data_IF_379674621890
#
_entry.id   IF_379674621890
#
_cell.length_a   1.000
_cell.length_b   1.000
_cell.length_c   1.000
_cell.angle_alpha   90.00
_cell.angle_beta   90.00
_cell.angle_gamma   90.00
#
_symmetry.space_group_name_H-M   'P 1'
#
loop_
_entity.id
_entity.type
_entity.pdbx_description
1 polymer ?
#
# COMPACT_ATOMS: atom_id res chain seq x y z
N UNK A 1 -51.43 39.61 -11.76
CA UNK A 1 -50.81 39.51 -12.86
C UNK A 1 -48.97 39.20 -12.85
N UNK A 2 -48.70 37.86 -13.16
CA UNK A 2 -47.74 37.98 -13.74
C UNK A 2 -46.27 38.62 -13.11
N UNK A 3 -45.27 37.85 -11.80
CA UNK A 3 -44.05 37.31 -12.76
C UNK A 3 -42.91 37.52 -12.91
N UNK A 4 -41.87 38.03 -11.50
CA UNK A 4 -40.70 36.85 -12.36
C UNK A 4 -39.82 36.71 -11.08
N UNK A 5 -39.67 35.30 -10.88
CA UNK A 5 -38.28 35.45 -10.00
C UNK A 5 -37.39 34.69 -10.94
N UNK A 6 -36.58 35.19 -10.97
CA UNK A 6 -35.03 34.75 -11.22
C UNK A 6 -34.47 34.34 -10.50
N UNK A 7 -34.40 32.74 -10.16
CA UNK A 7 -33.45 31.71 -9.66
C UNK A 7 -32.05 31.49 -11.06
N UNK A 8 -31.11 32.11 -10.20
CA UNK A 8 -29.74 32.09 -10.56
C UNK A 8 -28.90 31.56 -9.71
N UNK A 9 -29.30 29.48 -10.55
CA UNK A 9 -28.33 28.61 -9.09
C UNK A 9 -27.01 28.70 -10.23
N UNK A 10 -26.19 29.03 -9.45
CA UNK A 10 -24.65 28.86 -9.80
C UNK A 10 -23.98 27.89 -9.02
N UNK A 11 -24.14 26.50 -9.85
CA UNK A 11 -23.13 25.66 -9.75
C UNK A 11 -22.11 25.62 -9.63
N UNK A 12 -21.59 26.58 -7.99
CA UNK A 12 -20.04 26.16 -8.28
C UNK A 12 -19.18 24.74 -8.01
N UNK A 13 -19.29 23.90 -9.49
CA UNK A 13 -18.14 22.38 -9.19
C UNK A 13 -17.02 22.80 -8.62
N UNK A 14 -16.58 22.80 -7.14
CA UNK A 14 -15.71 22.80 -6.98
C UNK A 14 -14.67 21.11 -7.06
N UNK A 15 -14.15 21.58 -8.65
CA UNK A 15 -12.81 20.32 -8.45
C UNK A 15 -12.01 20.23 -7.54
N UNK A 16 -12.32 18.99 -6.57
CA UNK A 16 -11.63 19.02 -5.74
C UNK A 16 -10.23 18.36 -6.75
N UNK A 17 -8.84 18.60 -6.43
CA UNK A 17 -7.93 18.81 -7.12
C UNK A 17 -7.32 17.17 -6.42
N UNK A 18 -7.45 16.73 -6.40
CA UNK A 18 -6.76 15.22 -6.26
C UNK A 18 -5.18 15.11 -6.40
N UNK A 19 -4.25 15.88 -5.36
CA UNK A 19 -2.93 15.60 -5.49
C UNK A 19 -2.89 14.64 -5.65
N UNK A 20 -2.08 14.47 -6.81
CA UNK A 20 -1.69 12.68 -6.73
C UNK A 20 -0.18 12.89 -5.97
N UNK A 21 0.26 12.49 -4.94
CA UNK A 21 1.35 12.14 -4.34
C UNK A 21 2.46 11.91 -5.12
N UNK A 22 3.21 12.55 -5.31
CA UNK A 22 4.40 12.53 -6.23
C UNK A 22 5.39 11.46 -5.61
N UNK A 23 5.88 10.14 -6.74
CA UNK A 23 6.95 9.53 -5.64
C UNK A 23 7.99 9.89 -4.92
N UNK A 24 8.77 9.16 -4.17
CA UNK A 24 9.87 9.92 -3.49
C UNK A 24 10.99 9.02 -3.49
N UNK A 25 12.49 9.48 -3.38
CA UNK A 25 13.30 8.99 -3.30
C UNK A 25 13.33 9.28 -1.42
N UNK A 26 13.70 7.87 -1.09
CA UNK A 26 13.98 8.10 0.35
C UNK A 26 15.54 7.42 0.93
N UNK A 27 15.93 8.15 1.47
CA UNK A 27 17.11 7.54 2.20
C UNK A 27 17.19 7.45 3.77
N UNK A 28 17.57 6.70 4.03
CA UNK A 28 17.58 6.04 5.61
C UNK A 28 18.90 5.77 6.52
N UNK A 29 18.86 6.62 6.98
CA UNK A 29 19.93 6.54 8.02
C UNK A 29 20.08 5.34 8.83
N UNK A 30 21.07 5.11 9.58
CA UNK A 30 21.20 4.16 10.59
C UNK A 30 20.65 3.84 11.84
N UNK A 31 20.66 5.76 12.63
CA UNK A 31 20.02 6.24 13.29
C UNK A 31 18.44 6.38 13.14
N UNK A 32 18.06 5.79 12.38
CA UNK A 32 16.46 5.85 11.88
C UNK A 32 16.12 7.30 11.18
N UNK A 33 16.99 8.24 11.17
CA UNK A 33 16.69 9.40 10.25
C UNK A 33 15.98 9.14 9.00
N UNK A 34 15.15 9.67 8.25
CA UNK A 34 14.78 10.15 6.93
C UNK A 34 14.97 11.06 6.19
N UNK A 35 15.37 11.17 5.03
CA UNK A 35 15.19 12.34 4.23
C UNK A 35 14.90 12.12 2.86
N UNK A 36 13.97 12.58 2.20
CA UNK A 36 12.69 12.12 1.17
C UNK A 36 13.15 13.28 -0.14
N UNK A 37 13.56 12.79 -0.79
CA UNK A 37 13.31 14.03 -2.49
C UNK A 37 12.19 13.70 -3.22
N UNK A 38 11.59 14.60 -3.96
CA UNK A 38 11.01 14.20 -4.68
C UNK A 38 11.77 13.72 -6.31
N UNK A 39 10.85 12.12 -6.02
CA UNK A 39 12.09 11.81 -7.38
C UNK A 39 11.85 12.47 -8.71
N UNK A 40 10.50 13.27 -9.03
CA UNK A 40 10.48 13.82 -10.20
C UNK A 40 11.34 15.16 -10.28
N UNK A 41 12.21 15.14 -9.11
CA UNK A 41 13.19 16.60 -9.23
C UNK A 41 15.17 15.46 -9.43
N UNK A 42 14.74 14.66 -9.16
CA UNK A 42 16.10 13.84 -8.97
C UNK A 42 16.78 14.04 -10.28
N UNK A 43 17.79 14.35 -10.54
CA UNK A 43 18.49 14.24 -12.03
C UNK A 43 19.45 12.81 -11.92
N UNK A 44 19.87 13.01 -10.51
CA UNK A 44 20.85 11.62 -10.67
C UNK A 44 21.18 11.42 -9.21
N UNK A 45 22.19 10.08 -9.21
CA UNK A 45 22.55 9.83 -8.02
C UNK A 45 24.07 9.18 -8.08
N UNK A 46 25.00 10.09 -7.00
CA UNK A 46 26.24 9.50 -7.80
C UNK A 46 27.40 9.02 -6.35
N UNK A 47 28.21 8.45 -6.17
CA UNK A 47 29.22 8.35 -5.00
C UNK A 47 30.23 8.79 -5.16
N UNK A 48 30.69 9.85 -5.13
CA UNK A 48 32.19 10.66 -5.17
C UNK A 48 32.32 10.03 -4.13
N UNK A 49 33.69 9.70 -3.64
CA UNK A 49 34.96 9.43 -2.22
C UNK A 49 34.08 8.71 -1.56
N UNK A 50 33.31 8.82 -0.48
CA UNK A 50 32.89 8.22 0.50
C UNK A 50 31.36 8.79 1.12
N UNK A 51 30.50 9.55 -0.01
CA UNK A 51 29.53 9.84 -0.05
C UNK A 51 28.18 9.35 -0.92
N UNK A 52 27.16 9.52 -0.79
CA UNK A 52 25.80 9.61 -1.62
C UNK A 52 26.22 11.03 -1.87
N UNK A 53 25.69 11.59 -2.96
CA UNK A 53 25.61 12.94 -3.94
C UNK A 53 23.86 12.58 -4.68
N UNK A 54 22.65 13.49 -4.16
CA UNK A 54 21.81 13.37 -5.09
C UNK A 54 21.37 14.51 -5.62
N UNK A 55 22.01 14.80 -6.88
CA UNK A 55 21.47 16.01 -7.67
C UNK A 55 20.35 15.92 -7.99
N UNK A 56 19.32 17.39 -7.59
CA UNK A 56 17.80 17.73 -8.30
C UNK A 56 17.94 19.09 -9.22
N UNK A 57 16.93 19.23 -9.33
CA UNK A 57 16.98 21.03 -10.48
C UNK A 57 17.20 21.80 -9.58
N UNK A 58 17.38 21.85 -8.17
CA UNK A 58 17.76 23.26 -7.17
C UNK A 58 18.75 22.56 -6.43
N UNK A 59 19.69 21.92 -6.87
CA UNK A 59 21.34 21.49 -6.26
C UNK A 59 22.06 20.29 -6.13
N UNK A 60 22.88 19.96 -5.38
CA UNK A 60 23.01 18.56 -4.80
C UNK A 60 23.20 18.82 -3.08
N UNK A 61 22.61 17.41 -3.38
CA UNK A 61 22.18 16.96 -1.38
C UNK A 61 23.49 16.03 -1.30
N UNK A 62 24.16 15.96 -0.55
CA UNK A 62 25.29 14.87 0.10
C UNK A 62 25.21 14.04 1.30
N UNK A 63 25.27 12.82 1.12
CA UNK A 63 25.22 11.82 2.46
C UNK A 63 26.15 11.61 2.77
N UNK A 64 26.96 11.12 3.83
CA UNK A 64 28.08 10.29 4.06
C UNK A 64 27.50 8.47 3.91
N UNK A 65 27.79 8.20 2.99
CA UNK A 65 27.88 6.77 3.12
C UNK A 65 28.05 5.57 4.36
N UNK A 66 28.99 6.45 5.06
CA UNK A 66 28.92 5.30 6.72
C UNK A 66 27.72 5.81 7.28
N UNK A 67 26.55 6.66 7.39
CA UNK A 67 24.92 7.01 7.67
C UNK A 67 24.42 6.36 7.02
N UNK A 68 24.09 6.13 5.89
CA UNK A 68 23.34 5.96 4.87
C UNK A 68 23.35 3.81 5.15
N UNK A 69 21.94 3.73 5.62
CA UNK A 69 21.03 2.58 6.03
C UNK A 69 20.83 1.59 4.66
N UNK A 70 20.09 2.88 3.96
CA UNK A 70 18.79 1.64 2.84
C UNK A 70 18.92 3.34 2.11
N UNK A 71 18.59 2.84 0.44
CA UNK A 71 17.99 4.09 -0.58
C UNK A 71 16.76 3.57 -1.21
N UNK A 72 15.65 3.82 -0.95
CA UNK A 72 14.43 3.40 -1.64
C UNK A 72 13.41 4.15 -2.28
N UNK A 73 12.28 3.41 -3.32
CA UNK A 73 11.71 4.73 -3.51
C UNK A 73 10.24 4.01 -2.69
N UNK A 74 9.68 5.02 -2.62
CA UNK A 74 8.81 5.01 -2.12
C UNK A 74 7.27 5.23 -2.64
N UNK A 75 7.06 4.20 -3.02
CA UNK A 75 5.83 4.06 -3.77
C UNK A 75 4.56 4.86 -4.10
N UNK A 76 4.09 5.66 -5.41
CA UNK A 76 3.27 6.58 -5.29
C UNK A 76 1.59 6.14 -5.38
N UNK A 77 1.79 5.06 -5.63
CA UNK A 77 0.49 4.33 -5.08
C UNK A 77 0.15 3.46 -4.02
N UNK A 78 -1.50 3.26 -3.97
CA UNK A 78 -1.58 2.32 -2.63
C UNK A 78 -0.87 1.20 -2.80
N UNK A 79 0.20 0.95 -1.94
CA UNK A 79 0.44 -0.45 -1.66
C UNK A 79 -0.43 -1.52 -1.50
N UNK A 80 -0.35 -2.29 -2.33
CA UNK A 80 -0.89 -4.22 -1.52
C UNK A 80 0.47 -4.14 -1.04
N UNK A 81 -0.07 -4.00 0.52
CA UNK A 81 1.33 -3.77 1.57
C UNK A 81 0.72 -3.27 2.79
N UNK A 82 1.13 -3.44 3.73
CA UNK A 82 0.04 -3.38 4.72
C UNK A 82 0.22 -1.85 5.44
N UNK A 83 -1.05 -1.31 5.48
CA UNK A 83 -1.72 0.10 5.25
C UNK A 83 -1.52 0.37 7.05
N UNK A 84 -0.20 0.79 7.71
CA UNK A 84 0.29 0.61 8.78
C UNK A 84 -0.82 2.45 8.80
N UNK A 85 -2.32 2.22 9.68
CA UNK A 85 -2.61 2.92 10.43
C UNK A 85 -3.86 2.47 11.37
N UNK A 86 -4.06 1.85 11.98
CA UNK A 86 -5.43 1.22 12.79
C UNK A 86 -5.49 -0.28 12.35
N UNK A 87 -5.07 -0.99 13.11
CA UNK A 87 -4.76 -2.46 13.60
C UNK A 87 -5.06 -3.52 12.54
N UNK A 88 -3.78 -3.69 11.14
CA UNK A 88 -3.58 -4.05 10.28
C UNK A 88 -4.72 -5.27 10.35
N UNK A 89 -5.20 -5.65 8.89
CA UNK A 89 -5.85 -6.97 9.12
C UNK A 89 -4.30 -7.76 8.64
N UNK A 90 -4.20 -9.54 9.02
CA UNK A 90 -3.20 -9.97 9.16
C UNK A 90 -3.54 -11.45 8.77
N UNK A 91 -3.04 -12.21 7.97
CA UNK A 91 -3.57 -13.65 8.08
C UNK A 91 -2.15 -14.44 8.28
N UNK A 92 -2.78 -15.65 9.78
CA UNK A 92 -1.67 -16.27 10.20
C UNK A 92 -2.48 -17.80 10.38
N UNK A 93 -1.35 -19.02 10.28
CA UNK A 93 -0.13 -18.61 9.95
C UNK A 93 0.23 -18.57 8.30
N UNK A 94 1.42 -17.59 8.47
CA UNK A 94 1.58 -17.54 6.99
C UNK A 94 3.50 -17.66 6.71
N UNK A 95 3.59 -18.17 6.31
CA UNK A 95 3.10 -19.06 5.35
C UNK A 95 2.13 -20.46 5.83
N UNK A 96 1.01 -21.16 5.47
CA UNK A 96 0.53 -21.82 5.97
C UNK A 96 -0.44 -23.19 5.37
N UNK A 97 -0.61 -24.36 5.35
CA UNK A 97 -0.49 -25.55 5.39
C UNK A 97 -2.18 -25.67 5.09
N UNK A 98 -3.15 -25.61 6.30
CA UNK A 98 -4.25 -26.65 6.55
C UNK A 98 -5.05 -25.67 7.00
N UNK A 99 -5.10 -24.61 7.25
CA UNK A 99 -6.16 -23.35 7.74
C UNK A 99 -5.72 -22.00 8.34
N UNK A 100 -6.30 -21.06 7.95
CA UNK A 100 -5.82 -19.24 8.02
C UNK A 100 -6.84 -19.17 9.19
N UNK A 101 -6.38 -17.78 9.73
CA UNK A 101 -6.85 -17.05 10.70
C UNK A 101 -7.07 -15.79 10.48
N UNK A 102 -7.65 -14.50 10.62
CA UNK A 102 -7.93 -13.62 10.32
C UNK A 102 -7.39 -12.45 12.07
N UNK A 103 -6.59 -11.31 11.63
CA UNK A 103 -6.51 -10.51 12.69
C UNK A 103 -7.38 -9.48 12.36
N UNK A 104 -8.67 -8.70 13.27
CA UNK A 104 -8.87 -7.54 13.01
C UNK A 104 -9.74 -7.81 11.74
N UNK A 105 -10.93 -8.76 11.51
CA UNK A 105 -11.36 -9.24 10.93
C UNK A 105 -12.25 -8.46 10.63
N UNK A 106 -13.42 -7.99 9.16
CA UNK A 106 -14.63 -7.34 9.69
C UNK A 106 -15.88 -8.10 10.14
N UNK A 107 -16.08 -6.87 11.18
CA UNK A 107 -17.25 -7.62 11.94
C UNK A 107 -18.52 -7.82 11.17
N UNK A 108 -18.65 -7.29 10.34
CA UNK A 108 -19.68 -8.00 8.96
C UNK A 108 -19.37 -8.92 8.41
N UNK A 109 -20.46 -9.90 8.31
CA UNK A 109 -20.49 -11.16 7.38
C UNK A 109 -19.59 -10.49 6.13
N UNK A 110 -18.27 -10.51 5.59
CA UNK A 110 -17.67 -10.43 4.42
C UNK A 110 -17.07 -11.62 3.43
N UNK A 111 -17.11 -10.94 2.34
CA UNK A 111 -16.88 -11.99 1.20
C UNK A 111 -15.12 -12.29 1.31
N UNK A 112 -14.76 -13.26 1.83
CA UNK A 112 -12.99 -13.52 1.31
C UNK A 112 -13.30 -14.38 0.39
N UNK A 113 -12.22 -13.45 -0.93
CA UNK A 113 -11.59 -14.31 -2.12
C UNK A 113 -10.01 -14.78 -1.96
N UNK A 114 -9.79 -15.53 -2.61
CA UNK A 114 -8.58 -16.25 -2.49
C UNK A 114 -8.22 -16.27 -4.52
N UNK A 115 -7.13 -15.36 -4.50
CA UNK A 115 -6.93 -15.50 -6.28
C UNK A 115 -5.17 -16.03 -6.25
N UNK A 116 -5.27 -17.03 -7.01
CA UNK A 116 -3.77 -17.32 -7.94
C UNK A 116 -2.83 -16.10 -8.49
N UNK A 117 -1.62 -16.36 -8.32
CA UNK A 117 -0.63 -15.26 -9.07
C UNK A 117 -1.63 -14.84 -10.59
N UNK A 118 -1.97 -15.74 -11.33
CA UNK A 118 -2.75 -16.09 -12.42
C UNK A 118 -3.88 -15.53 -12.48
N UNK A 119 -4.36 -14.95 -11.52
CA UNK A 119 -5.85 -13.80 -11.41
C UNK A 119 -7.37 -14.93 -11.35
N UNK A 120 -6.85 -16.51 -11.02
CA UNK A 120 -7.91 -17.30 -11.24
C UNK A 120 -8.09 -17.42 -9.51
N UNK A 121 -9.93 -17.08 -9.34
CA UNK A 121 -10.16 -17.24 -8.04
C UNK A 121 -9.92 -18.49 -7.65
N UNK A 122 -9.25 -19.30 -6.75
CA UNK A 122 -9.17 -20.33 -5.82
C UNK A 122 -9.80 -20.92 -4.96
N UNK A 123 -10.10 -19.87 -4.51
CA UNK A 123 -11.82 -20.12 -2.98
C UNK A 123 -12.05 -19.12 -2.80
N UNK A 124 -13.63 -18.83 -2.07
CA UNK A 124 -14.43 -18.43 -1.71
C UNK A 124 -15.02 -17.86 -0.57
N UNK A 125 -15.08 -17.87 0.49
CA UNK A 125 -15.88 -18.13 1.43
C UNK A 125 -16.38 -16.82 1.76
N UNK A 126 -17.95 -17.17 3.20
CA UNK A 126 -18.07 -15.50 3.69
C UNK A 126 -16.91 -15.82 5.19
N UNK A 127 -17.22 -14.75 5.63
CA UNK A 127 -15.90 -14.41 7.02
C UNK A 127 -16.70 -13.49 7.71
N UNK A 128 -16.63 -13.52 9.21
CA UNK A 128 -17.24 -12.47 10.14
C UNK A 128 -16.03 -12.53 11.03
N UNK A 129 -16.38 -11.81 11.94
CA UNK A 129 -15.06 -11.62 13.41
C UNK A 129 -15.59 -12.96 14.18
N UNK A 130 -16.91 -13.38 14.07
CA UNK A 130 -16.56 -14.88 14.72
C UNK A 130 -16.11 -16.40 13.82
N UNK A 131 -15.84 -15.87 12.98
CA UNK A 131 -15.28 -17.20 12.01
C UNK A 131 -13.54 -16.99 12.30
N UNK A 132 -13.43 -18.13 13.24
CA UNK A 132 -12.43 -18.27 13.66
C UNK A 132 -11.22 -18.95 12.64
N UNK A 133 -11.82 -19.74 11.74
CA UNK A 133 -11.08 -20.34 10.77
C UNK A 133 -11.47 -21.12 8.95
N UNK A 134 -10.26 -20.54 8.68
CA UNK A 134 -10.80 -20.59 7.21
C UNK A 134 -10.06 -21.85 6.57
N UNK A 135 -10.56 -22.72 6.06
CA UNK A 135 -10.05 -24.26 5.48
C UNK A 135 -9.51 -23.61 3.79
N UNK A 136 -8.13 -23.73 3.95
CA UNK A 136 -7.18 -23.61 2.79
C UNK A 136 -6.30 -25.09 2.65
N UNK A 137 -6.94 -25.82 3.44
CA UNK A 137 -5.98 -27.22 2.88
C UNK A 137 -6.19 -27.61 1.63
N UNK A 138 -7.14 -27.19 1.13
CA UNK A 138 -7.63 -27.11 -1.19
C UNK A 138 -7.15 -26.66 -1.54
N UNK A 139 -5.90 -25.78 -1.22
CA UNK A 139 -5.36 -24.88 -2.29
C UNK A 139 -4.06 -25.93 -2.54
N UNK A 140 -3.72 -25.59 -3.79
CA UNK A 140 -2.28 -26.11 -4.41
C UNK A 140 -1.23 -25.52 -3.59
N UNK A 141 -0.14 -25.53 -3.32
CA UNK A 141 1.79 -25.40 -2.95
C UNK A 141 1.19 -23.74 -3.86
N UNK A 142 2.02 -22.65 -2.95
CA UNK A 142 1.82 -21.46 -3.69
C UNK A 142 2.07 -20.08 -3.45
N UNK A 143 2.07 -19.18 -4.18
CA UNK A 143 1.54 -17.65 -3.59
C UNK A 143 -0.06 -17.37 -4.28
N UNK A 144 -0.91 -16.67 -3.37
CA UNK A 144 -2.21 -16.07 -3.36
C UNK A 144 -2.40 -14.71 -2.80
N UNK A 145 -3.15 -14.39 -3.45
CA UNK A 145 -3.73 -12.47 -2.89
C UNK A 145 -5.13 -12.80 -2.49
N UNK A 146 -6.00 -12.83 -0.93
CA UNK A 146 -6.36 -13.17 -0.44
C UNK A 146 -7.03 -11.44 -0.22
N UNK A 147 -8.51 -11.25 -0.85
CA UNK A 147 -9.19 -10.11 -0.76
C UNK A 147 -10.01 -10.01 0.07
N UNK A 148 -10.59 -9.54 1.42
CA UNK A 148 -11.14 -9.43 1.75
C UNK A 148 -11.57 -7.90 2.74
N UNK A 149 -12.73 -7.62 2.36
CA UNK A 149 -13.14 -5.79 3.45
C UNK A 149 -12.46 -4.94 2.43
N UNK A 150 -12.26 -4.74 1.44
CA UNK A 150 -11.66 -4.19 0.39
C UNK A 150 -10.37 -3.96 0.37
N UNK A 151 -9.41 -4.36 0.98
CA UNK A 151 -7.94 -5.10 1.78
C UNK A 151 -7.58 -5.81 0.57
N UNK A 152 -6.47 -6.36 0.05
CA UNK A 152 -5.40 -7.29 -0.12
C UNK A 152 -4.41 -7.69 0.58
N UNK A 153 -4.04 -8.93 0.69
CA UNK A 153 -3.43 -9.70 1.53
C UNK A 153 -2.48 -10.53 1.05
N UNK A 154 -1.20 -11.12 0.98
CA UNK A 154 -0.28 -11.59 0.60
C UNK A 154 0.06 -12.97 1.47
N UNK A 155 -0.23 -14.47 0.64
CA UNK A 155 -0.70 -15.71 1.73
C UNK A 155 0.35 -16.49 0.91
N UNK A 156 1.00 -17.36 1.41
CA UNK A 156 1.47 -18.77 0.95
C UNK A 156 1.29 -19.91 1.73
N UNK A 157 0.95 -20.78 0.47
CA UNK A 157 0.58 -22.10 0.85
C UNK A 157 1.61 -23.06 0.78
N UNK A 158 1.93 -24.03 1.42
CA UNK A 158 3.64 -24.62 1.41
C UNK A 158 2.15 -25.92 1.17
#
# INVERSE_FOLDING_TARGET
MFQRITLTAIATFSMACITLRAQSLVVETFNGGLASEDLGAVQNFTFPGHNLAIGTDDGITSYSLLSVKKIYFSPATATVGPAASDAEMALFPNPGTGAIRITNAPDKPTTLTAFSIQGAKALQVQVSASDSEIDVSRLPAGLYIIRIGGQALKFIKL
#
